data_IF_056751592941
#
_entry.id   IF_056751592941
#
_cell.length_a   1.000
_cell.length_b   1.000
_cell.length_c   1.000
_cell.angle_alpha   90.00
_cell.angle_beta   90.00
_cell.angle_gamma   90.00
#
_symmetry.space_group_name_H-M   'P 1'
#
loop_
_entity.id
_entity.type
_entity.pdbx_description
1 polymer ?
#
# COMPACT_ATOMS: atom_id res chain seq x y z
N UNK A 1 -25.50 -30.16 -11.21
CA UNK A 1 -23.95 -29.62 -10.92
C UNK A 1 -24.38 -28.86 -9.65
N UNK A 2 -23.76 -29.20 -8.24
CA UNK A 2 -23.59 -27.90 -6.94
C UNK A 2 -22.89 -26.98 -7.39
N UNK A 3 -23.25 -25.74 -7.15
CA UNK A 3 -22.54 -24.51 -7.31
C UNK A 3 -21.34 -24.60 -6.44
N UNK A 4 -20.14 -24.79 -6.85
CA UNK A 4 -19.03 -24.76 -6.14
C UNK A 4 -18.93 -23.48 -5.46
N UNK A 5 -19.33 -23.31 -3.99
CA UNK A 5 -18.89 -22.09 -3.24
C UNK A 5 -17.91 -20.95 -3.50
N UNK A 6 -17.92 -20.19 -4.13
CA UNK A 6 -17.23 -19.39 -4.65
C UNK A 6 -16.45 -18.18 -3.08
N UNK A 7 -15.18 -18.91 -2.74
CA UNK A 7 -14.77 -18.51 -1.95
C UNK A 7 -15.14 -18.04 -0.20
N UNK A 8 -14.91 -19.21 0.96
CA UNK A 8 -15.39 -18.38 2.17
C UNK A 8 -14.30 -17.81 2.74
N UNK A 9 -13.28 -17.44 2.47
CA UNK A 9 -11.98 -16.73 2.91
C UNK A 9 -11.41 -15.76 1.73
N UNK A 10 -11.31 -14.42 1.84
CA UNK A 10 -10.65 -13.77 1.34
C UNK A 10 -9.21 -13.69 1.84
N UNK A 11 -8.21 -14.33 0.44
CA UNK A 11 -6.15 -14.08 0.81
C UNK A 11 -5.80 -13.66 -0.26
N UNK A 12 -4.65 -13.37 -0.07
CA UNK A 12 -3.79 -12.69 -0.91
C UNK A 12 -3.33 -13.96 -2.02
N UNK A 13 -3.81 -13.51 -3.56
CA UNK A 13 -3.54 -14.74 -4.61
C UNK A 13 -4.99 -15.03 -4.47
N UNK A 14 -6.10 -14.55 -4.13
CA UNK A 14 -7.43 -15.11 -4.53
C UNK A 14 -8.00 -14.67 -5.60
N UNK A 15 -8.07 -15.53 -7.14
CA UNK A 15 -8.52 -14.77 -7.91
C UNK A 15 -9.86 -14.22 -8.42
N UNK A 16 -10.80 -15.28 -7.30
CA UNK A 16 -12.50 -15.29 -7.44
C UNK A 16 -12.29 -13.85 -6.86
N UNK A 17 -12.11 -13.91 -5.15
CA UNK A 17 -12.09 -12.64 -4.58
C UNK A 17 -12.20 -11.11 -5.20
N UNK A 18 -10.48 -11.35 -5.89
CA UNK A 18 -10.17 -10.11 -6.93
C UNK A 18 -11.38 -9.89 -7.78
N UNK A 19 -11.80 -10.73 -8.71
CA UNK A 19 -12.63 -10.66 -9.90
C UNK A 19 -14.26 -9.74 -9.44
N UNK A 20 -14.23 -10.23 -8.08
CA UNK A 20 -15.35 -9.69 -7.37
C UNK A 20 -15.49 -8.00 -6.93
N UNK A 21 -13.66 -7.94 -6.81
CA UNK A 21 -13.52 -6.56 -6.35
C UNK A 21 -13.13 -5.76 -7.52
N UNK A 22 -13.00 -6.19 -8.27
CA UNK A 22 -11.99 -5.42 -9.47
C UNK A 22 -12.96 -5.47 -10.80
N UNK A 23 -13.76 -6.03 -10.88
CA UNK A 23 -14.89 -6.73 -12.51
C UNK A 23 -13.86 -7.23 -13.51
N UNK A 24 -13.71 -6.66 -14.45
CA UNK A 24 -13.02 -7.13 -15.48
C UNK A 24 -11.06 -6.68 -15.50
N UNK A 25 -10.80 -5.93 -14.34
CA UNK A 25 -9.23 -5.73 -14.45
C UNK A 25 -8.66 -6.54 -13.77
N UNK A 26 -7.50 -7.57 -14.35
CA UNK A 26 -7.22 -8.54 -13.60
C UNK A 26 -6.14 -8.07 -13.35
N UNK A 27 -5.08 -8.75 -12.23
CA UNK A 27 -4.21 -8.66 -12.16
C UNK A 27 -3.18 -9.14 -12.89
N UNK A 28 -1.43 -8.66 -12.83
CA UNK A 28 -0.73 -8.75 -13.31
C UNK A 28 -0.03 -10.67 -12.79
N UNK A 29 0.88 -11.07 -13.48
CA UNK A 29 1.53 -12.17 -12.76
C UNK A 29 2.55 -12.22 -12.09
N UNK A 30 3.20 -11.00 -12.00
CA UNK A 30 4.03 -10.61 -10.99
C UNK A 30 3.81 -10.44 -9.95
N UNK A 31 2.21 -10.55 -9.26
CA UNK A 31 2.31 -10.84 -7.90
C UNK A 31 2.15 -11.96 -6.97
N UNK A 32 2.05 -13.05 -8.25
CA UNK A 32 2.25 -14.29 -7.74
C UNK A 32 3.53 -14.96 -6.81
N UNK A 33 4.31 -14.49 -7.05
CA UNK A 33 5.41 -14.50 -6.43
C UNK A 33 5.02 -14.02 -4.73
N UNK A 34 4.70 -12.99 -4.61
CA UNK A 34 4.27 -12.23 -3.32
C UNK A 34 3.22 -12.86 -2.26
N UNK A 35 2.33 -13.64 -3.64
CA UNK A 35 1.13 -14.66 -2.93
C UNK A 35 2.02 -15.75 -2.13
N UNK A 36 3.36 -16.23 -2.26
CA UNK A 36 3.59 -17.00 -2.04
C UNK A 36 4.25 -16.94 -0.11
N UNK A 37 4.71 -15.62 0.00
CA UNK A 37 4.94 -15.01 1.72
C UNK A 37 3.76 -15.57 2.64
N UNK A 38 2.32 -15.26 2.24
CA UNK A 38 1.34 -15.95 2.74
C UNK A 38 1.77 -16.93 3.67
N UNK A 39 2.45 -18.13 3.21
CA UNK A 39 2.14 -19.19 3.37
C UNK A 39 3.57 -19.57 4.25
N UNK A 40 4.36 -18.37 5.02
CA UNK A 40 4.51 -18.19 6.24
C UNK A 40 4.37 -17.42 7.00
N UNK A 41 3.35 -17.02 7.31
CA UNK A 41 2.55 -16.58 8.07
C UNK A 41 1.90 -17.52 9.40
N UNK A 42 2.44 -17.27 10.45
CA UNK A 42 1.15 -18.25 11.40
C UNK A 42 0.02 -17.92 11.45
N UNK A 43 -0.84 -19.19 11.96
CA UNK A 43 -2.29 -19.76 11.66
C UNK A 43 -3.07 -18.64 12.36
N UNK A 44 -2.25 -17.80 13.64
CA UNK A 44 -3.05 -17.13 14.40
C UNK A 44 -1.19 -16.30 15.20
N UNK A 45 -1.44 -14.74 15.43
CA UNK A 45 -0.62 -14.43 16.21
C UNK A 45 -0.43 -14.82 17.39
N UNK A 46 0.44 -14.38 18.17
CA UNK A 46 0.60 -13.96 19.59
C UNK A 46 -0.69 -14.01 20.52
N UNK A 47 -0.63 -14.95 21.74
CA UNK A 47 -1.63 -15.26 22.40
C UNK A 47 -3.05 -15.28 21.56
N UNK A 48 -2.66 -16.45 20.40
CA UNK A 48 -4.32 -16.58 19.51
C UNK A 48 -4.68 -15.67 18.88
N UNK A 49 -4.61 -14.66 18.70
CA UNK A 49 -4.83 -13.02 18.41
C UNK A 49 -4.95 -13.61 16.83
N UNK A 50 -5.78 -12.62 15.82
CA UNK A 50 -6.04 -12.83 14.25
C UNK A 50 -5.10 -12.39 13.78
N UNK A 51 -4.98 -13.44 12.25
CA UNK A 51 -3.95 -12.65 11.22
C UNK A 51 -4.97 -12.71 10.15
N UNK A 52 -4.93 -11.59 9.38
CA UNK A 52 -6.71 -11.22 8.57
C UNK A 52 -5.95 -10.44 7.18
N UNK A 53 -6.46 -11.05 6.16
CA UNK A 53 -6.27 -10.46 5.01
C UNK A 53 -7.03 -8.92 4.24
N UNK A 54 -6.21 -8.45 3.99
CA UNK A 54 -7.22 -6.50 3.32
C UNK A 54 -8.13 -6.29 4.08
N UNK A 55 -7.90 -6.00 5.67
CA UNK A 55 -8.90 -6.00 6.45
C UNK A 55 -8.39 -4.71 7.44
N UNK A 56 -8.61 -3.41 7.35
CA UNK A 56 -8.39 -1.94 8.09
C UNK A 56 -9.16 -1.94 9.22
N UNK A 57 -9.23 -2.35 10.39
CA UNK A 57 -9.35 -1.73 11.37
C UNK A 57 -8.86 -0.74 12.34
N UNK A 58 -9.27 0.11 13.60
CA UNK A 58 -8.73 0.55 14.78
C UNK A 58 -9.75 0.58 15.79
N UNK A 59 -9.59 -0.04 17.11
CA UNK A 59 -10.20 -0.51 18.09
C UNK A 59 -10.33 1.16 19.40
N UNK A 60 -9.36 2.00 18.80
CA UNK A 60 -8.73 3.14 19.72
C UNK A 60 -7.79 2.71 20.72
N UNK A 61 -7.72 1.47 20.64
CA UNK A 61 -7.00 0.70 22.33
C UNK A 61 -5.62 1.11 21.81
N UNK A 62 -4.60 2.04 22.64
CA UNK A 62 -3.55 2.01 22.93
C UNK A 62 -2.20 1.34 23.54
N UNK A 63 -3.11 0.48 25.07
CA UNK A 63 -2.39 -0.81 25.38
C UNK A 63 -2.17 -2.24 25.13
N UNK A 64 -3.20 -2.36 24.35
CA UNK A 64 -3.10 -3.49 23.87
C UNK A 64 -3.24 -4.31 22.12
N UNK A 65 -2.85 -5.18 21.78
CA UNK A 65 -3.09 -5.59 20.22
C UNK A 65 -4.25 -6.55 20.42
N UNK A 66 -5.26 -6.34 19.59
CA UNK A 66 -6.27 -7.07 19.30
C UNK A 66 -6.19 -7.77 17.70
N UNK A 67 -5.19 -7.97 17.35
CA UNK A 67 -5.05 -8.57 15.72
C UNK A 67 -3.94 -8.04 14.76
N UNK A 68 -3.64 -8.63 13.98
CA UNK A 68 -3.20 -8.53 12.99
C UNK A 68 -3.29 -8.65 11.41
N UNK A 69 -3.14 -7.38 10.83
CA UNK A 69 -3.62 -7.20 9.37
C UNK A 69 -2.20 -7.31 8.49
N UNK A 70 -2.63 -8.03 7.03
CA UNK A 70 -1.55 -7.99 5.94
C UNK A 70 -2.08 -7.77 4.34
N UNK A 71 -1.55 -7.37 3.91
CA UNK A 71 -1.77 -7.32 2.04
C UNK A 71 -0.68 -7.50 1.37
N UNK A 72 -0.60 -7.47 -0.06
CA UNK A 72 0.31 -7.37 -0.53
C UNK A 72 0.33 -6.01 -0.83
N UNK A 73 1.69 -5.19 -1.02
CA UNK A 73 2.03 -3.81 -1.40
C UNK A 73 3.24 -3.89 -2.33
N UNK A 74 2.89 -2.53 -3.37
CA UNK A 74 4.18 -2.67 -4.31
C UNK A 74 4.51 -4.00 -5.35
N UNK A 75 3.96 -5.23 -5.16
CA UNK A 75 3.84 -5.74 -6.21
C UNK A 75 5.13 -6.45 -5.73
N UNK A 76 6.00 -6.62 -4.39
CA UNK A 76 6.62 -6.79 -3.77
C UNK A 76 7.06 -6.97 -2.67
N UNK A 77 6.29 -7.25 -1.84
CA UNK A 77 6.29 -7.33 -0.16
C UNK A 77 4.39 -7.57 -0.11
N UNK A 78 5.02 -8.37 1.28
CA UNK A 78 3.68 -8.84 1.84
C UNK A 78 4.01 -7.80 3.07
N UNK A 79 2.98 -7.20 3.30
CA UNK A 79 2.85 -5.82 3.99
C UNK A 79 2.48 -6.50 5.67
N UNK A 80 2.64 -6.45 6.76
CA UNK A 80 1.73 -6.70 7.91
C UNK A 80 2.16 -5.94 8.78
N UNK A 81 1.00 -5.90 9.60
CA UNK A 81 0.77 -4.73 10.79
C UNK A 81 -0.11 -5.48 11.99
N UNK A 82 0.36 -4.43 13.01
CA UNK A 82 -0.85 -5.03 13.98
C UNK A 82 -1.99 -4.20 14.39
N UNK A 83 -3.24 -4.40 13.80
CA UNK A 83 -4.48 -4.10 13.88
C UNK A 83 -4.67 -2.41 15.39
N UNK A 84 -4.89 -1.68 14.47
CA UNK A 84 -4.74 -0.14 15.15
C UNK A 84 -4.21 0.31 14.83
N UNK A 85 -4.72 1.97 15.09
CA UNK A 85 -3.66 2.97 14.30
C UNK A 85 -2.30 3.40 14.82
N UNK A 86 -2.55 3.71 16.68
CA UNK A 86 -1.40 3.73 17.56
C UNK A 86 -0.20 2.79 17.09
N UNK A 87 -0.49 1.57 17.30
CA UNK A 87 0.50 0.45 17.32
C UNK A 87 1.36 0.46 16.06
N UNK A 88 0.38 0.53 14.97
CA UNK A 88 1.28 0.25 13.90
C UNK A 88 2.09 1.85 12.98
N UNK A 89 1.31 3.63 13.67
CA UNK A 89 2.70 4.43 13.82
C UNK A 89 3.92 4.26 14.40
N UNK A 90 3.62 3.71 16.07
CA UNK A 90 4.01 3.54 16.59
C UNK A 90 5.34 2.81 15.89
N UNK A 91 5.38 1.31 15.49
CA UNK A 91 6.18 0.30 15.25
C UNK A 91 6.60 0.74 13.87
N UNK A 92 6.56 1.87 13.02
CA UNK A 92 7.16 2.46 11.50
C UNK A 92 8.15 3.13 12.11
N UNK A 93 7.57 4.04 13.23
CA UNK A 93 8.38 4.85 14.04
C UNK A 93 9.98 4.51 13.99
N UNK A 94 9.66 3.20 15.13
CA UNK A 94 11.08 2.73 15.77
C UNK A 94 11.43 1.46 14.49
N UNK A 95 10.91 1.33 13.53
CA UNK A 95 11.70 0.32 12.49
C UNK A 95 12.41 1.95 11.65
N UNK A 96 12.30 3.28 11.39
CA UNK A 96 12.77 3.93 10.65
C UNK A 96 13.70 4.44 11.54
N UNK A 97 14.53 4.13 12.86
CA UNK A 97 15.31 4.30 13.49
C UNK A 97 16.22 3.44 13.52
N UNK A 98 16.26 2.11 13.10
CA UNK A 98 17.16 1.57 12.18
C UNK A 98 18.66 1.17 11.38
N UNK A 99 19.51 1.12 12.12
CA UNK A 99 20.49 1.31 10.94
C UNK A 99 20.34 0.94 9.14
N UNK A 100 20.81 1.54 7.78
CA UNK A 100 20.41 0.90 7.02
C UNK A 100 21.47 -0.08 6.67
N UNK A 101 21.09 -1.46 5.80
CA UNK A 101 22.04 -2.36 5.80
C UNK A 101 22.09 -2.72 4.26
N UNK A 102 23.00 -3.26 3.87
CA UNK A 102 23.41 -3.63 2.46
C UNK A 102 21.93 -4.40 2.04
N UNK A 103 21.55 -5.17 2.84
CA UNK A 103 20.03 -5.76 2.27
C UNK A 103 18.77 -4.82 1.69
N UNK A 104 18.84 -3.77 3.03
CA UNK A 104 17.80 -2.59 2.86
C UNK A 104 17.69 -1.69 1.67
N UNK A 105 19.65 -1.65 1.40
CA UNK A 105 20.07 -0.47 -0.15
C UNK A 105 19.21 -1.80 -0.75
N UNK A 106 19.51 -2.83 -0.98
CA UNK A 106 19.14 -3.57 -2.44
C UNK A 106 17.76 -3.45 -2.75
N UNK A 107 16.92 -3.63 -1.93
CA UNK A 107 16.01 -3.53 -1.42
C UNK A 107 14.89 -2.76 -2.02
N UNK A 108 15.65 -1.39 -1.82
CA UNK A 108 15.45 -0.46 -2.11
C UNK A 108 15.42 0.40 -3.39
N UNK A 109 16.53 0.01 -3.96
CA UNK A 109 16.97 -0.21 -5.35
C UNK A 109 16.28 -1.00 -6.56
N UNK A 110 16.11 -2.48 -5.97
CA UNK A 110 14.85 -3.30 -6.62
C UNK A 110 13.91 -2.54 -6.73
N UNK A 111 13.12 -1.83 -5.74
CA UNK A 111 12.01 -1.07 -5.69
C UNK A 111 11.63 -0.30 -6.84
N UNK A 112 12.72 0.53 -7.21
CA UNK A 112 13.00 1.73 -8.29
C UNK A 112 12.98 1.35 -9.43
N UNK A 113 13.85 -0.07 -9.89
CA UNK A 113 14.18 -0.24 -10.84
C UNK A 113 13.49 -1.19 -11.31
N UNK A 114 12.55 -2.56 -10.89
CA UNK A 114 11.98 -3.57 -10.85
C UNK A 114 10.08 -3.45 -10.83
N UNK A 115 9.75 -2.10 -9.99
CA UNK A 115 8.40 -1.89 -10.04
C UNK A 115 7.70 -2.05 -11.51
N UNK A 116 6.47 -2.97 -11.03
CA UNK A 116 5.43 -3.23 -11.95
C UNK A 116 4.01 -2.95 -11.86
N UNK A 117 3.03 -2.81 -12.63
CA UNK A 117 1.49 -2.59 -12.14
C UNK A 117 0.90 -3.42 -11.71
N UNK A 118 0.39 -3.79 -10.51
CA UNK A 118 -0.42 -4.66 -10.25
C UNK A 118 -1.15 -5.17 -10.57
N UNK A 119 -1.95 -4.45 -12.02
CA UNK A 119 -2.71 -5.42 -12.87
C UNK A 119 -2.38 -4.75 -13.90
N UNK A 120 -3.15 -5.50 -14.88
CA UNK A 120 -2.74 -5.41 -16.56
C UNK A 120 -3.35 -4.47 -17.27
N UNK A 121 -2.80 -3.44 -17.44
CA UNK A 121 -3.03 -2.19 -17.67
C UNK A 121 -2.73 -1.51 -19.21
N UNK A 122 -3.11 -0.98 -20.04
CA UNK A 122 -2.91 -0.56 -21.25
C UNK A 122 -1.54 0.56 -21.68
N UNK A 123 -1.02 0.18 -22.37
CA UNK A 123 0.21 1.11 -22.34
C UNK A 123 -0.13 2.38 -22.49
N UNK A 124 0.79 3.52 -22.27
CA UNK A 124 0.50 4.71 -22.57
C UNK A 124 1.10 5.92 -23.73
N UNK A 125 0.50 6.22 -24.45
CA UNK A 125 1.18 6.71 -25.66
C UNK A 125 1.75 8.15 -25.17
N UNK A 126 1.30 9.20 -24.67
CA UNK A 126 1.33 10.71 -23.99
C UNK A 126 2.15 10.72 -23.26
N UNK A 127 3.20 11.95 -23.04
CA UNK A 127 3.78 12.23 -21.82
C UNK A 127 3.34 13.08 -21.14
N UNK A 128 3.17 12.96 -19.54
CA UNK A 128 2.99 14.05 -18.84
C UNK A 128 4.33 14.23 -17.45
N UNK A 129 4.67 15.45 -17.88
CA UNK A 129 5.66 15.72 -16.30
C UNK A 129 5.05 15.97 -15.08
N UNK A 130 4.06 15.77 -14.43
CA UNK A 130 3.49 15.80 -13.23
C UNK A 130 1.79 14.88 -13.33
N UNK A 131 1.92 13.87 -12.74
CA UNK A 131 1.11 12.61 -12.64
C UNK A 131 0.50 12.80 -11.36
N UNK A 132 -0.77 13.01 -10.76
CA UNK A 132 -1.45 12.48 -8.92
C UNK A 132 -2.06 11.49 -9.70
N UNK A 133 -1.69 10.79 -8.61
CA UNK A 133 -2.45 9.15 -8.25
C UNK A 133 -3.45 9.32 -7.91
N UNK A 134 -4.91 9.15 -8.15
CA UNK A 134 -5.81 9.11 -6.71
C UNK A 134 -6.25 7.94 -6.73
N UNK A 135 -7.07 8.17 -4.96
CA UNK A 135 -7.66 7.05 -4.49
C UNK A 135 -8.49 6.12 -5.02
N UNK A 136 -8.72 5.03 -4.31
CA UNK A 136 -10.22 4.52 -4.99
C UNK A 136 -11.67 5.38 -4.96
N UNK A 137 -12.24 5.07 -5.27
CA UNK A 137 -13.68 5.23 -5.27
C UNK A 137 -14.10 5.35 -3.83
N UNK A 138 -14.17 4.16 -3.12
CA UNK A 138 -14.08 3.60 -1.87
C UNK A 138 -13.64 5.00 -0.23
N UNK A 139 -12.74 5.46 -0.93
CA UNK A 139 -12.29 6.12 0.28
C UNK A 139 -11.19 7.66 -0.57
N UNK A 140 -11.96 7.81 -1.98
CA UNK A 140 -11.60 9.40 -2.58
C UNK A 140 -11.92 10.20 -1.49
N UNK A 141 -13.29 10.09 -0.98
CA UNK A 141 -14.11 11.52 -0.70
C UNK A 141 -13.45 11.96 0.52
N UNK A 142 -13.11 10.59 1.35
CA UNK A 142 -11.73 11.11 2.92
C UNK A 142 -11.11 11.80 2.82
N UNK A 143 -9.52 11.05 1.59
CA UNK A 143 -8.70 11.12 1.86
C UNK A 143 -7.94 12.06 1.01
N UNK A 144 -8.30 12.10 -0.25
CA UNK A 144 -8.10 13.92 -1.28
C UNK A 144 -8.43 15.07 -0.33
N UNK A 145 -7.44 15.61 -0.43
CA UNK A 145 -7.30 17.17 -0.32
C UNK A 145 -7.38 17.78 -1.96
N UNK A 146 -8.84 17.91 -2.02
CA UNK A 146 -9.58 18.22 -3.45
C UNK A 146 -8.91 19.63 -3.80
N UNK A 147 -9.10 20.73 -2.55
CA UNK A 147 -8.14 22.09 -2.88
C UNK A 147 -7.22 21.84 -3.48
N UNK A 148 -6.25 21.07 -2.62
CA UNK A 148 -4.91 20.82 -2.95
C UNK A 148 -4.83 20.59 -4.86
N UNK A 149 -5.23 19.30 -4.82
CA UNK A 149 -5.52 18.61 -6.15
C UNK A 149 -6.24 19.61 -7.38
N UNK A 150 -6.86 20.23 -6.87
CA UNK A 150 -7.80 21.82 -7.74
C UNK A 150 -6.51 22.61 -8.43
N UNK A 151 -5.32 22.95 -7.40
CA UNK A 151 -4.60 23.45 -7.16
C UNK A 151 -2.95 23.36 -7.88
N UNK A 152 -3.12 21.89 -7.88
CA UNK A 152 -1.60 21.19 -9.05
C UNK A 152 -2.54 21.13 -10.39
N UNK A 153 -3.61 20.71 -10.00
CA UNK A 153 -4.26 20.69 -12.01
C UNK A 153 -4.50 22.23 -12.71
N UNK A 154 -4.56 23.18 -11.79
CA UNK A 154 -4.28 24.47 -12.41
C UNK A 154 -3.15 24.92 -12.76
N UNK A 155 -2.09 24.00 -12.07
CA UNK A 155 -0.17 24.19 -12.87
C UNK A 155 -0.20 23.15 -13.62
N UNK A 156 -1.07 22.52 -14.34
CA UNK A 156 -0.43 21.67 -15.34
C UNK A 156 -0.90 20.39 -14.67
N UNK A 157 -1.19 19.77 -14.03
CA UNK A 157 -1.20 18.31 -13.21
C UNK A 157 -2.08 17.52 -14.36
N UNK A 158 -1.80 16.38 -14.43
CA UNK A 158 -2.76 15.13 -14.87
C UNK A 158 -3.29 14.22 -13.54
N UNK A 159 -4.70 14.48 -12.99
CA UNK A 159 -5.22 13.26 -12.70
C UNK A 159 -5.51 11.85 -12.81
N UNK A 160 -4.16 10.77 -12.56
CA UNK A 160 -4.63 8.95 -12.75
C UNK A 160 -6.08 8.57 -11.80
N UNK A 161 -7.20 8.25 -12.39
CA UNK A 161 -7.62 7.64 -11.68
C UNK A 161 -7.22 5.84 -11.19
N UNK A 162 -7.72 5.41 -9.98
CA UNK A 162 -7.36 4.41 -9.74
C UNK A 162 -8.10 2.99 -10.42
N UNK A 163 -7.34 2.05 -10.97
CA UNK A 163 -7.86 1.00 -11.45
C UNK A 163 -9.70 1.07 -11.18
N UNK A 164 -9.98 0.58 -9.99
CA UNK A 164 -11.45 0.17 -9.02
C UNK A 164 -12.15 1.52 -9.17
N UNK A 165 -11.71 2.81 -9.83
CA UNK A 165 -12.61 3.64 -9.78
C UNK A 165 -14.32 3.90 -11.05
N UNK A 166 -14.99 4.31 -9.58
CA UNK A 166 -16.11 3.80 -10.28
C UNK A 166 -16.76 4.65 -11.96
N UNK A 167 -17.93 4.64 -12.91
CA UNK A 167 -18.01 5.41 -13.91
C UNK A 167 -18.20 6.63 -12.86
N UNK A 168 -19.21 6.42 -12.11
CA UNK A 168 -19.93 7.66 -11.37
C UNK A 168 -18.69 8.90 -10.74
N UNK A 169 -18.03 8.13 -10.41
CA UNK A 169 -16.67 9.24 -9.59
C UNK A 169 -15.66 9.47 -11.06
N UNK A 170 -15.33 8.70 -11.71
CA UNK A 170 -14.91 9.15 -13.16
C UNK A 170 -15.55 10.16 -14.24
N UNK A 171 -17.07 10.32 -13.67
CA UNK A 171 -17.78 11.48 -14.41
C UNK A 171 -18.09 12.46 -13.75
N UNK A 172 -17.86 12.51 -12.28
CA UNK A 172 -17.83 13.56 -11.04
C UNK A 172 -16.44 14.34 -11.52
N UNK A 173 -15.34 13.19 -11.22
CA UNK A 173 -13.85 13.64 -11.36
C UNK A 173 -13.50 14.75 -12.68
N UNK A 174 -14.19 14.33 -14.39
CA UNK A 174 -14.37 14.64 -15.54
C UNK A 174 -14.76 16.19 -15.59
N UNK A 175 -15.79 16.34 -14.76
CA UNK A 175 -16.81 17.44 -14.46
C UNK A 175 -16.07 18.90 -13.60
N UNK A 176 -15.70 17.75 -12.40
CA UNK A 176 -14.66 18.98 -11.48
C UNK A 176 -13.51 19.64 -12.22
N UNK A 177 -12.50 18.54 -12.49
CA UNK A 177 -11.14 19.23 -13.22
C UNK A 177 -10.99 18.89 -14.80
N UNK A 178 -11.85 19.05 -15.49
CA UNK A 178 -11.68 19.18 -16.74
C UNK A 178 -11.44 17.76 -17.24
N UNK A 179 -12.37 17.42 -18.79
CA UNK A 179 -12.31 15.86 -19.00
C UNK A 179 -11.01 15.44 -19.39
N UNK A 180 -10.41 16.19 -19.91
CA UNK A 180 -8.98 16.36 -20.18
C UNK A 180 -7.82 16.36 -19.73
N UNK A 181 -8.13 16.69 -18.45
CA UNK A 181 -7.48 16.28 -16.71
C UNK A 181 -7.10 15.30 -16.23
N UNK A 182 -7.78 14.31 -16.90
CA UNK A 182 -8.03 12.86 -16.28
C UNK A 182 -7.88 11.86 -16.96
N UNK A 183 -6.38 11.42 -16.76
CA UNK A 183 -6.12 9.95 -17.31
C UNK A 183 -7.31 8.80 -16.38
N UNK A 184 -7.25 7.85 -17.85
CA UNK A 184 -8.20 6.78 -17.83
C UNK A 184 -7.73 6.10 -16.60
N UNK A 185 -8.58 4.89 -16.34
CA UNK A 185 -8.38 4.11 -14.48
C UNK A 185 -7.42 2.90 -15.46
N UNK A 186 -7.77 2.37 -16.95
CA UNK A 186 -7.06 1.34 -18.10
C UNK A 186 -5.43 1.57 -17.93
N UNK A 187 -4.75 2.66 -18.49
CA UNK A 187 -3.98 3.47 -18.17
C UNK A 187 -2.79 2.67 -16.96
N UNK A 188 -1.41 2.07 -17.63
CA UNK A 188 -0.83 2.08 -16.80
C UNK A 188 -0.28 2.82 -15.82
N UNK A 189 -0.18 2.74 -14.36
CA UNK A 189 0.56 3.91 -13.72
C UNK A 189 1.87 4.11 -13.97
N UNK A 190 2.72 2.86 -14.11
CA UNK A 190 4.19 2.54 -13.45
C UNK A 190 4.69 3.41 -14.67
N UNK A 191 3.97 3.38 -16.20
CA UNK A 191 4.46 3.94 -17.27
C UNK A 191 4.18 4.94 -16.74
N UNK A 192 2.94 5.29 -16.55
CA UNK A 192 3.06 7.21 -16.41
C UNK A 192 4.09 7.97 -15.69
N UNK A 193 4.35 6.91 -14.58
CA UNK A 193 5.68 7.04 -13.31
C UNK A 193 6.80 7.65 -13.47
N UNK A 194 7.34 6.39 -14.37
CA UNK A 194 8.44 6.53 -15.02
C UNK A 194 8.73 7.98 -16.03
N UNK A 195 7.95 7.60 -16.74
CA UNK A 195 7.82 9.06 -17.63
C UNK A 195 7.78 10.37 -16.59
N UNK A 196 7.14 10.46 -15.90
CA UNK A 196 6.83 11.98 -15.16
C UNK A 196 8.17 12.42 -14.20
N UNK A 197 8.04 13.62 -13.90
CA UNK A 197 9.44 14.28 -13.12
C UNK A 197 8.88 14.61 -11.58
N UNK A 198 7.40 14.44 -11.60
CA UNK A 198 6.43 14.97 -10.75
C UNK A 198 5.59 14.26 -10.57
N UNK A 199 5.75 13.57 -9.14
CA UNK A 199 4.17 12.37 -8.80
C UNK A 199 3.47 13.12 -7.58
N UNK A 200 1.99 12.90 -7.54
CA UNK A 200 1.24 13.24 -6.37
C UNK A 200 0.56 11.93 -6.73
N UNK A 201 0.31 11.66 -4.80
CA UNK A 201 -0.68 10.90 -4.15
C UNK A 201 -0.78 10.92 -3.09
N UNK A 202 -2.41 10.22 -2.47
CA UNK A 202 -2.26 10.12 -0.86
C UNK A 202 -2.29 9.07 -0.19
N UNK A 203 -1.79 9.35 1.27
CA UNK A 203 -1.10 8.01 1.85
C UNK A 203 -1.52 6.49 1.63
N UNK A 204 -2.73 6.34 0.92
CA UNK A 204 -3.01 5.23 1.21
C UNK A 204 -2.41 4.50 -0.48
N UNK A 205 -2.12 5.04 -1.03
CA UNK A 205 -1.22 4.66 -2.37
C UNK A 205 0.16 4.46 -2.13
N UNK A 206 0.82 2.81 -2.66
CA UNK A 206 1.89 2.68 -2.96
C UNK A 206 2.76 3.56 -4.24
N UNK A 207 2.09 4.18 -4.93
CA UNK A 207 2.59 4.53 -6.19
C UNK A 207 3.83 5.91 -5.24
N UNK A 208 3.43 6.93 -4.68
CA UNK A 208 4.56 7.56 -4.31
C UNK A 208 5.80 6.93 -2.93
N UNK A 209 5.39 5.65 -3.09
CA UNK A 209 6.48 5.03 -2.47
C UNK A 209 7.74 4.27 -3.26
N UNK A 210 7.28 4.33 -4.29
CA UNK A 210 7.95 3.48 -5.86
C UNK A 210 8.66 4.82 -6.44
N UNK A 211 7.41 5.92 -6.94
CA UNK A 211 8.46 7.30 -6.78
C UNK A 211 9.35 7.67 -6.46
N UNK A 212 9.49 7.79 -5.21
CA UNK A 212 10.57 8.15 -3.91
C UNK A 212 11.65 7.35 -4.79
N UNK A 213 11.26 6.02 -4.32
CA UNK A 213 12.89 4.95 -5.15
C UNK A 213 13.25 5.00 -6.38
N UNK A 214 12.15 5.83 -7.56
CA UNK A 214 12.39 6.13 -9.01
C UNK A 214 13.50 7.50 -8.61
N UNK A 215 13.50 8.04 -7.34
CA UNK A 215 14.33 9.45 -7.55
C UNK A 215 13.40 10.76 -7.88
N UNK A 216 12.13 10.45 -7.83
CA UNK A 216 10.91 11.28 -8.43
C UNK A 216 10.81 12.85 -7.67
N UNK A 217 10.38 13.57 -7.50
CA UNK A 217 9.69 14.37 -6.96
C UNK A 217 8.23 13.90 -6.39
N UNK A 218 8.06 14.03 -4.94
CA UNK A 218 6.67 13.33 -4.77
C UNK A 218 5.98 14.49 -3.82
N UNK A 219 4.73 14.52 -4.02
CA UNK A 219 3.77 15.28 -3.11
C UNK A 219 2.94 14.24 -2.78
N UNK A 220 2.68 14.89 -1.44
CA UNK A 220 1.33 14.21 -0.52
C UNK A 220 0.11 15.17 -1.05
N UNK A 221 -1.06 14.44 -1.48
CA UNK A 221 -2.03 15.25 -1.82
C UNK A 221 -3.45 14.93 -0.39
N UNK A 222 -2.95 13.58 0.31
CA UNK A 222 -3.90 13.93 1.34
C UNK A 222 -3.66 14.59 2.67
N UNK A 223 -4.44 14.47 3.50
CA UNK A 223 -4.71 15.42 4.76
C UNK A 223 -3.60 14.74 5.61
N UNK A 224 -3.01 14.05 5.67
CA UNK A 224 -2.24 12.76 7.06
C UNK A 224 -3.39 12.92 8.14
N UNK A 225 -4.44 12.90 8.27
CA UNK A 225 -5.54 12.46 9.83
C UNK A 225 -5.49 11.04 9.59
N UNK A 226 -6.05 10.28 8.48
CA UNK A 226 -6.47 9.04 8.15
C UNK A 226 -5.90 7.83 8.59
N UNK A 227 -5.74 6.74 9.41
CA UNK A 227 -4.90 5.62 9.37
C UNK A 227 -5.97 5.03 8.10
N UNK A 228 -4.53 5.16 6.60
CA UNK A 228 -4.94 4.26 5.76
C UNK A 228 -3.78 3.29 5.25
N UNK A 229 -3.89 2.59 4.16
CA UNK A 229 -2.79 1.60 4.12
C UNK A 229 -1.34 1.70 4.18
N UNK A 230 -1.34 2.73 4.13
CA UNK A 230 0.76 3.38 3.98
C UNK A 230 0.76 4.50 4.59
N UNK A 231 -0.24 5.16 5.47
CA UNK A 231 -0.53 5.97 6.47
C UNK A 231 0.88 5.93 7.35
N UNK A 232 1.39 5.26 7.93
CA UNK A 232 2.24 5.22 8.96
C UNK A 232 3.98 5.00 8.41
N UNK A 233 4.01 4.40 7.25
CA UNK A 233 4.61 4.65 5.69
C UNK A 233 5.07 6.05 6.24
N UNK A 234 3.88 6.62 5.32
CA UNK A 234 4.37 8.37 4.80
C UNK A 234 4.46 9.30 5.84
N UNK A 235 3.53 9.17 7.44
CA UNK A 235 3.92 9.79 8.57
C UNK A 235 5.26 9.92 9.36
N UNK A 236 6.11 8.93 8.90
CA UNK A 236 7.07 8.43 9.55
C UNK A 236 8.39 9.02 8.72
N UNK A 237 7.91 9.03 7.23
CA UNK A 237 8.96 9.21 6.21
C UNK A 237 9.33 10.50 5.93
N UNK A 238 7.96 11.64 6.50
CA UNK A 238 7.27 12.81 5.83
C UNK A 238 7.78 13.73 6.79
N UNK A 239 8.50 14.87 6.52
CA UNK A 239 8.57 15.79 7.63
C UNK A 239 8.51 17.36 6.95
N UNK A 240 8.05 18.22 7.25
CA UNK A 240 7.96 19.41 6.88
C UNK A 240 7.29 19.77 5.19
N UNK A 241 6.89 19.20 4.40
CA UNK A 241 6.67 19.04 3.67
C UNK A 241 7.36 18.12 2.46
N UNK A 242 8.65 17.53 3.28
CA UNK A 242 9.62 16.55 2.45
C UNK A 242 9.52 15.22 2.62
N UNK A 243 9.75 14.31 1.88
CA UNK A 243 10.47 12.86 1.92
C UNK A 243 11.64 12.46 2.42
N UNK A 244 12.01 12.06 4.07
CA UNK A 244 13.15 11.47 4.28
C UNK A 244 13.35 9.99 3.97
N UNK A 245 14.23 10.17 2.62
CA UNK A 245 14.24 8.08 2.01
C UNK A 245 15.28 7.70 2.48
N UNK A 246 16.19 8.39 3.63
CA UNK A 246 16.78 7.47 4.53
C UNK A 246 16.27 6.74 5.36
N UNK A 247 14.85 7.41 5.82
CA UNK A 247 14.52 6.48 6.92
C UNK A 247 13.07 5.38 6.44
N UNK A 248 13.17 5.67 4.97
CA UNK A 248 12.62 4.63 4.02
C UNK A 248 13.28 3.60 3.94
N UNK A 249 14.84 3.40 4.04
CA UNK A 249 16.07 2.87 4.02
C UNK A 249 16.19 2.02 5.04
N UNK A 250 16.05 2.54 6.33
CA UNK A 250 15.75 2.06 7.18
C UNK A 250 14.81 1.10 7.52
N UNK A 251 13.66 1.32 7.23
CA UNK A 251 12.74 0.67 7.56
C UNK A 251 12.44 -0.62 6.89
N UNK A 252 13.22 -0.90 5.15
CA UNK A 252 13.37 -1.84 4.87
C UNK A 252 14.50 -2.64 5.43
N UNK A 253 15.37 -1.61 5.98
CA UNK A 253 16.42 -2.86 6.93
C UNK A 253 16.24 -3.46 8.12
N UNK A 254 15.50 -2.61 8.24
CA UNK A 254 14.50 -2.99 9.52
C UNK A 254 13.28 -4.21 9.05
N UNK A 255 14.44 -5.97 10.05
CA UNK A 255 13.25 -7.26 9.63
C UNK A 255 12.04 -7.21 10.18
N UNK A 256 11.87 -6.52 11.13
CA UNK A 256 10.89 -6.48 12.60
C UNK A 256 9.64 -5.46 11.67
N UNK A 257 10.23 -4.67 10.57
CA UNK A 257 9.19 -3.33 10.30
C UNK A 257 7.80 -3.67 10.01
N UNK A 258 7.40 -5.01 9.32
CA UNK A 258 6.37 -5.72 9.23
C UNK A 258 6.34 -5.93 6.98
N UNK A 259 7.45 -5.26 6.77
CA UNK A 259 7.87 -4.95 5.18
C UNK A 259 8.14 -6.21 5.11
N UNK A 260 8.02 -7.57 4.19
CA UNK A 260 8.60 -9.05 4.48
C UNK A 260 8.93 -8.95 2.54
N UNK A 261 10.09 -8.65 2.29
CA UNK A 261 10.38 -8.26 0.61
C UNK A 261 10.04 -9.81 0.14
N UNK A 262 9.66 -10.23 -0.85
CA UNK A 262 10.14 -11.31 -1.94
C UNK A 262 10.92 -11.82 -2.11
N UNK A 263 12.09 -10.69 -2.28
CA UNK A 263 13.43 -11.15 -2.90
C UNK A 263 14.44 -11.35 -1.69
N UNK A 264 14.02 -11.31 -0.74
CA UNK A 264 14.67 -11.63 0.71
C UNK A 264 15.00 -13.46 0.94
N UNK A 265 16.41 -13.52 0.81
CA UNK A 265 17.06 -14.76 0.50
C UNK A 265 16.81 -15.61 2.26
N UNK A 266 15.97 -14.92 3.38
CA UNK A 266 15.37 -15.57 4.67
C UNK A 266 13.86 -14.70 4.83
N UNK A 267 13.03 -15.06 3.51
CA UNK A 267 11.84 -14.08 4.20
C UNK A 267 10.66 -14.53 5.34
N UNK A 268 11.29 -15.72 5.91
CA UNK A 268 10.61 -16.24 7.43
C UNK A 268 11.56 -15.36 8.92
N UNK A 269 12.62 -14.97 8.29
CA UNK A 269 13.04 -14.27 9.48
C UNK A 269 12.43 -12.73 9.73
N UNK A 270 11.53 -12.19 8.87
CA UNK A 270 11.10 -10.91 8.46
C UNK A 270 9.96 -11.42 9.43
N UNK A 271 9.15 -12.07 8.86
CA UNK A 271 7.89 -12.79 9.59
C UNK A 271 8.12 -12.89 11.48
N UNK A 272 9.11 -13.64 11.56
CA UNK A 272 9.14 -14.61 12.92
C UNK A 272 9.62 -13.13 13.73
N UNK A 273 10.52 -12.52 13.11
CA UNK A 273 11.03 -10.79 13.84
C UNK A 273 9.95 -9.98 14.02
N UNK A 274 8.96 -9.82 13.12
CA UNK A 274 7.69 -9.17 13.12
C UNK A 274 6.71 -9.54 14.17
N UNK A 275 6.78 -11.07 14.25
CA UNK A 275 5.83 -11.68 15.72
C UNK A 275 6.39 -11.52 17.00
N UNK A 276 7.84 -11.64 16.87
CA UNK A 276 8.42 -11.87 17.99
C UNK A 276 8.51 -9.91 18.78
N UNK A 277 8.46 -9.14 17.62
CA UNK A 277 8.81 -7.80 18.67
C UNK A 277 7.42 -7.42 19.49
N UNK A 278 6.19 -8.39 18.68
CA UNK A 278 5.30 -7.98 19.75
C UNK A 278 4.78 -9.19 20.74
N UNK A 279 5.36 -10.24 21.20
CA UNK A 279 5.32 -11.23 21.87
C UNK A 279 5.09 -10.95 22.99
N UNK A 280 5.42 -10.28 23.63
CA UNK A 280 5.54 -9.08 25.44
C UNK A 280 4.76 -8.60 25.61
N UNK A 281 3.59 -7.71 24.93
CA UNK A 281 2.74 -6.86 24.54
C UNK A 281 1.84 -7.46 24.65
N UNK A 282 0.75 -6.80 25.66
CA UNK A 282 -0.66 -7.16 26.09
C UNK A 282 -1.60 -7.28 24.68
N UNK A 283 -2.22 -8.69 24.81
CA UNK A 283 -3.07 -8.89 23.91
C UNK A 283 -4.48 -9.04 23.92
N UNK A 284 -5.62 -8.59 23.26
CA UNK A 284 -6.97 -9.25 23.54
C UNK A 284 -7.09 -10.29 22.77
N UNK A 285 -7.61 -11.57 23.35
CA UNK A 285 -7.99 -12.88 22.99
C UNK A 285 -9.68 -12.77 22.20
N UNK A 286 -9.21 -13.12 20.81
CA UNK A 286 -10.64 -12.88 19.69
C UNK A 286 -11.69 -13.51 20.77
N UNK A 287 -13.36 -13.04 20.29
CA UNK A 287 -13.60 -13.77 21.40
C UNK A 287 -14.80 -14.60 20.41
N UNK A 288 -14.25 -14.70 18.76
CA UNK A 288 -14.79 -16.15 18.39
C UNK A 288 -13.18 -16.62 18.03
N UNK A 289 -12.64 -17.73 18.65
CA UNK A 289 -11.17 -17.70 17.21
C UNK A 289 -11.21 -19.28 16.58
N UNK A 290 -10.69 -19.23 15.19
CA UNK A 290 -10.81 -19.90 14.26
C UNK A 290 -10.13 -20.77 14.26
N UNK A 291 -11.04 -21.94 14.77
CA UNK A 291 -10.39 -23.35 15.61
C UNK A 291 -9.75 -23.91 14.11
#
# INVERSE_FOLDING_TARGET
MTLKRLAENDELGNTAAHFFKSGNIIRGKESDDVAVLKNLLPKNGPNGTRVEYDIWYDMGDKDRIHGYVYTDSMAKFMYIRPAGAYWTHKHMEDAAKHPITEEGERIFQDLGENSVDKYRLRRVKEHHDFVIFLPGTNILQDVLNWDKAKRAVDQGAKLKCHPLTSPAALAHLKHKFGAENILEKKLSGHQLMKEASIVGCCENSEMGLVALAQGKTVYLFGDGAKNVTYSALYNTIWKDGKANVNKFKSILSCKHSGMVPFISENPQEYVDAFFDYYKDLPHVKPRNPRT
#
